data_IF_051051978161
#
_entry.id   IF_051051978161
#
_cell.length_a   1.000
_cell.length_b   1.000
_cell.length_c   1.000
_cell.angle_alpha   90.00
_cell.angle_beta   90.00
_cell.angle_gamma   90.00
#
_symmetry.space_group_name_H-M   'P 1'
#
loop_
_entity.id
_entity.type
_entity.pdbx_description
1 polymer ?
#
# COMPACT_ATOMS: atom_id res chain seq x y z
N UNK A 1 13.15 -5.66 15.29
CA UNK A 1 12.63 -3.87 15.19
C UNK A 1 12.48 -3.45 16.92
N UNK A 2 12.63 -2.00 16.57
CA UNK A 2 12.82 -1.43 18.07
C UNK A 2 11.81 -1.14 18.25
N UNK A 3 11.03 -1.15 19.26
CA UNK A 3 10.23 -0.03 20.09
C UNK A 3 10.77 1.27 20.41
N UNK A 4 9.83 2.01 20.20
CA UNK A 4 10.46 3.77 21.05
C UNK A 4 9.83 4.20 22.23
N UNK A 5 10.21 4.74 23.24
CA UNK A 5 9.33 5.54 24.16
C UNK A 5 9.84 6.87 23.76
N UNK A 6 8.75 7.55 23.72
CA UNK A 6 9.40 9.16 24.09
C UNK A 6 8.55 9.68 25.91
N UNK A 7 9.43 10.02 26.18
CA UNK A 7 9.31 10.55 27.74
C UNK A 7 9.99 11.86 27.91
N UNK A 8 9.07 13.18 28.90
CA UNK A 8 9.09 13.75 29.67
C UNK A 8 9.94 13.69 30.92
N UNK A 9 10.41 14.34 31.50
CA UNK A 9 11.19 14.85 32.38
C UNK A 9 11.06 16.54 33.24
N UNK A 10 10.74 16.76 34.08
CA UNK A 10 10.60 18.14 34.81
C UNK A 10 12.15 18.45 35.18
N UNK A 11 12.79 19.66 34.75
CA UNK A 11 13.89 20.58 34.81
C UNK A 11 14.12 21.05 36.87
N UNK A 12 13.03 19.79 37.69
CA UNK A 12 13.40 20.11 39.12
C UNK A 12 14.87 19.48 39.91
N UNK A 13 15.41 19.78 40.57
CA UNK A 13 16.52 19.16 41.08
C UNK A 13 16.91 17.75 41.24
N UNK A 14 15.49 17.39 41.74
CA UNK A 14 15.86 15.76 42.27
C UNK A 14 15.32 14.78 40.88
N UNK A 15 14.55 15.58 39.78
CA UNK A 15 14.16 14.44 38.88
C UNK A 15 15.81 14.85 37.71
N UNK A 16 16.58 15.98 37.91
CA UNK A 16 17.72 15.89 37.09
C UNK A 16 18.91 14.75 37.62
N UNK A 17 18.29 14.82 38.90
CA UNK A 17 19.32 13.66 39.40
C UNK A 17 19.30 12.12 39.51
N UNK A 18 17.72 12.17 39.21
CA UNK A 18 17.60 10.93 38.93
C UNK A 18 17.23 10.51 37.26
N UNK A 19 17.25 11.68 36.21
CA UNK A 19 17.79 11.42 34.93
C UNK A 19 18.93 11.08 34.34
N UNK A 20 19.77 11.55 35.39
CA UNK A 20 21.55 11.28 35.73
C UNK A 20 21.88 9.87 35.75
N UNK A 21 21.05 9.25 37.12
CA UNK A 21 20.93 8.22 37.29
C UNK A 21 20.97 7.08 35.90
N UNK A 22 19.33 7.51 36.08
CA UNK A 22 18.87 6.65 34.57
C UNK A 22 20.18 6.72 33.78
N UNK A 23 20.38 7.78 32.57
CA UNK A 23 21.70 7.92 31.49
C UNK A 23 22.66 6.90 32.20
N UNK A 24 22.93 7.03 33.39
CA UNK A 24 24.42 5.87 33.45
C UNK A 24 23.91 4.24 33.53
N UNK A 25 22.73 4.01 34.24
CA UNK A 25 22.49 2.83 34.35
C UNK A 25 22.21 2.53 32.94
N UNK A 26 21.69 2.93 32.06
CA UNK A 26 21.42 2.54 30.89
C UNK A 26 23.08 2.30 30.25
N UNK A 27 23.82 3.63 30.19
CA UNK A 27 25.16 3.17 29.81
C UNK A 27 25.80 2.14 30.01
N UNK A 28 25.79 1.90 31.54
CA UNK A 28 26.48 0.70 32.02
C UNK A 28 25.49 -0.98 31.81
N UNK A 29 24.15 -1.39 31.39
CA UNK A 29 23.66 -2.26 31.12
C UNK A 29 22.82 -2.36 30.16
N UNK A 30 23.38 -1.43 29.09
CA UNK A 30 22.63 -1.25 27.14
C UNK A 30 21.15 -1.89 27.77
N UNK A 31 20.93 -1.35 28.32
CA UNK A 31 19.08 -1.31 28.49
C UNK A 31 17.94 -0.69 27.62
N UNK A 32 19.11 0.19 27.33
CA UNK A 32 18.39 1.08 26.00
C UNK A 32 19.22 2.16 25.51
N UNK A 33 18.87 2.30 23.78
CA UNK A 33 19.31 3.58 23.55
C UNK A 33 18.95 4.99 24.11
N UNK A 34 19.83 6.23 24.35
CA UNK A 34 18.58 7.37 24.91
C UNK A 34 19.03 8.10 24.65
N UNK A 35 18.47 9.01 23.48
CA UNK A 35 18.96 10.60 22.91
C UNK A 35 17.92 11.58 23.69
N UNK A 36 18.27 12.85 23.35
CA UNK A 36 17.81 14.24 23.66
C UNK A 36 16.93 14.19 22.65
N UNK A 37 15.26 14.64 22.97
CA UNK A 37 14.48 14.56 21.97
C UNK A 37 14.32 16.39 22.19
N UNK A 38 14.70 17.60 21.09
CA UNK A 38 14.79 18.44 20.86
C UNK A 38 13.52 19.29 20.94
N UNK A 39 12.72 19.70 21.90
CA UNK A 39 11.30 20.41 21.52
C UNK A 39 11.27 21.91 21.85
N UNK A 40 10.75 22.58 20.98
CA UNK A 40 11.14 24.34 21.47
C UNK A 40 9.64 24.66 22.11
N UNK A 41 9.63 25.77 22.98
CA UNK A 41 8.89 26.44 23.21
C UNK A 41 7.58 26.82 22.76
N UNK A 42 6.71 26.75 22.73
CA UNK A 42 4.97 27.00 22.28
C UNK A 42 4.43 27.22 23.00
N UNK A 43 3.02 28.30 21.93
CA UNK A 43 2.18 29.10 22.64
C UNK A 43 0.88 27.79 23.07
N UNK A 44 1.05 27.99 24.24
CA UNK A 44 -0.15 27.34 25.18
C UNK A 44 -0.97 26.91 24.65
N UNK A 45 -1.96 25.76 24.58
CA UNK A 45 -3.00 25.62 23.96
C UNK A 45 -3.43 24.58 23.71
N UNK A 46 -4.94 23.54 23.37
CA UNK A 46 -5.26 22.35 23.43
C UNK A 46 -5.48 21.83 21.91
N UNK A 47 -4.80 20.29 21.98
CA UNK A 47 -4.57 19.66 20.74
C UNK A 47 -5.39 18.57 20.41
N UNK A 48 -6.70 18.45 19.36
CA UNK A 48 -6.86 16.97 19.30
C UNK A 48 -5.98 16.27 18.32
N UNK A 49 -6.57 15.09 18.43
CA UNK A 49 -5.66 14.12 17.59
C UNK A 49 -6.25 13.37 16.63
N UNK A 50 -5.65 13.21 15.23
CA UNK A 50 -5.86 13.38 13.71
C UNK A 50 -5.30 12.93 12.72
N UNK A 51 -3.97 12.29 13.16
CA UNK A 51 -2.97 11.69 12.34
C UNK A 51 -2.74 10.37 12.18
N UNK A 52 -2.84 9.95 13.19
CA UNK A 52 -2.49 8.24 13.22
C UNK A 52 -2.91 6.97 12.07
N UNK A 53 -4.10 7.49 11.41
CA UNK A 53 -4.99 6.74 10.76
C UNK A 53 -4.71 6.88 9.19
N UNK A 54 -4.21 7.96 8.78
CA UNK A 54 -3.43 8.17 7.33
C UNK A 54 -2.44 7.61 7.25
N UNK A 55 -1.54 7.70 7.68
CA UNK A 55 -0.42 6.94 7.86
C UNK A 55 -0.33 5.74 7.67
N UNK A 56 -1.50 4.76 8.47
CA UNK A 56 -1.40 3.65 7.97
C UNK A 56 -2.24 3.21 7.01
N UNK A 57 -3.22 4.09 6.91
CA UNK A 57 -3.74 3.86 4.96
C UNK A 57 -2.84 4.05 3.89
N UNK A 58 -1.51 5.03 4.14
CA UNK A 58 -0.41 5.20 3.57
C UNK A 58 0.15 4.08 2.88
N UNK A 59 0.86 3.46 4.43
CA UNK A 59 1.55 2.65 3.77
C UNK A 59 1.19 0.87 3.96
N UNK A 60 -0.23 0.77 3.64
CA UNK A 60 -0.99 -0.06 3.28
C UNK A 60 -1.00 0.03 1.61
N UNK A 61 -1.07 1.15 1.39
CA UNK A 61 -1.23 1.37 0.18
C UNK A 61 -0.10 1.35 -0.98
N UNK A 62 1.07 2.15 -0.05
CA UNK A 62 2.21 1.22 -0.44
C UNK A 62 2.86 -0.26 -0.70
N UNK A 63 2.15 -0.81 0.09
CA UNK A 63 1.97 -2.57 0.03
C UNK A 63 1.77 -2.84 -1.14
N UNK A 64 0.30 -2.16 -0.98
CA UNK A 64 -0.44 -3.22 -2.08
C UNK A 64 0.04 -2.42 -3.64
N UNK A 65 0.38 -1.48 -3.56
CA UNK A 65 0.92 -0.85 -5.07
C UNK A 65 2.21 -1.68 -5.72
N UNK A 66 3.03 -1.93 -4.16
CA UNK A 66 4.36 -2.53 -4.26
C UNK A 66 4.21 -4.39 -3.95
N UNK A 67 3.50 -4.81 -4.38
CA UNK A 67 3.22 -6.24 -4.16
C UNK A 67 3.94 -6.92 -5.19
N UNK A 68 5.13 -6.83 -6.20
CA UNK A 68 5.68 -7.54 -6.74
C UNK A 68 7.20 -6.96 -6.01
N UNK A 69 7.48 -6.04 -5.53
CA UNK A 69 8.92 -6.84 -4.37
C UNK A 69 8.62 -5.68 -3.11
N UNK A 70 8.52 -7.10 -2.31
CA UNK A 70 8.44 -6.86 -0.83
C UNK A 70 9.20 -5.98 -0.12
N UNK A 71 10.86 -6.63 -0.35
CA UNK A 71 11.82 -5.88 0.41
C UNK A 71 12.30 -4.69 0.04
N UNK A 72 11.30 -4.24 -1.27
CA UNK A 72 12.06 -2.29 -1.55
C UNK A 72 11.09 -1.68 -1.00
N UNK A 73 10.56 -2.26 -0.30
CA UNK A 73 9.16 -1.05 0.58
C UNK A 73 9.58 -0.64 1.53
N UNK A 74 10.83 -1.46 2.20
CA UNK A 74 11.62 -0.65 3.51
C UNK A 74 12.51 0.17 3.06
N UNK A 75 13.26 -0.18 1.81
CA UNK A 75 14.37 0.83 1.33
C UNK A 75 13.48 1.70 0.95
N UNK A 76 12.25 2.04 0.11
CA UNK A 76 11.80 3.07 -0.24
C UNK A 76 10.81 4.07 0.86
N UNK A 77 11.04 3.66 1.89
CA UNK A 77 10.55 4.43 3.46
C UNK A 77 11.64 5.39 4.41
N UNK A 78 12.19 6.21 2.73
CA UNK A 78 12.74 6.96 4.50
C UNK A 78 12.05 8.52 4.65
N UNK A 79 12.77 9.06 5.20
CA UNK A 79 11.93 10.23 5.79
C UNK A 79 13.45 11.35 5.53
N UNK A 80 12.97 12.30 4.56
CA UNK A 80 13.97 13.34 4.72
C UNK A 80 15.23 12.61 4.11
N UNK A 81 15.19 11.27 3.14
CA UNK A 81 16.39 10.36 2.21
C UNK A 81 17.14 10.08 3.75
N UNK A 82 16.90 9.82 4.91
CA UNK A 82 17.34 9.04 5.97
C UNK A 82 16.32 7.87 6.86
N UNK A 83 16.64 6.87 6.81
CA UNK A 83 15.62 6.31 7.80
C UNK A 83 14.91 6.50 8.81
N UNK A 84 13.74 5.80 9.05
CA UNK A 84 12.74 6.59 10.14
C UNK A 84 13.49 6.69 11.51
N UNK A 85 14.07 5.61 11.50
CA UNK A 85 14.45 5.35 13.23
C UNK A 85 16.04 6.48 13.47
N UNK A 86 16.64 6.71 12.56
CA UNK A 86 17.91 7.73 12.39
C UNK A 86 17.38 9.00 12.52
N UNK A 87 16.42 9.64 11.83
CA UNK A 87 15.39 10.82 11.68
C UNK A 87 14.46 11.12 13.09
N UNK A 88 13.96 10.16 14.03
CA UNK A 88 13.26 10.17 14.83
C UNK A 88 14.46 10.02 16.22
N UNK A 89 15.66 9.80 15.97
CA UNK A 89 16.70 9.89 17.06
C UNK A 89 17.50 11.02 16.97
N UNK A 90 17.59 11.48 15.24
CA UNK A 90 18.08 12.74 15.48
C UNK A 90 17.12 13.80 15.71
N UNK A 91 16.14 13.99 15.68
CA UNK A 91 14.86 14.51 15.59
C UNK A 91 15.17 16.37 15.84
N UNK A 92 15.02 17.40 15.58
CA UNK A 92 15.18 18.98 15.30
C UNK A 92 13.83 19.51 14.67
N UNK A 93 13.39 20.41 15.80
CA UNK A 93 11.91 21.03 15.77
C UNK A 93 12.06 21.68 13.42
N UNK A 94 11.42 21.65 13.00
CA UNK A 94 10.94 22.31 11.47
C UNK A 94 10.55 23.81 12.04
N UNK A 95 11.83 24.54 12.34
CA UNK A 95 11.00 26.20 12.34
C UNK A 95 10.50 26.77 11.07
N UNK A 96 10.72 26.13 9.85
CA UNK A 96 10.35 26.61 8.99
C UNK A 96 8.98 26.08 8.71
N UNK A 97 8.41 24.70 8.40
CA UNK A 97 7.26 24.19 8.32
C UNK A 97 6.16 24.56 9.43
N UNK A 98 6.83 24.06 10.75
CA UNK A 98 6.65 24.84 12.15
C UNK A 98 6.66 25.75 12.70
N UNK A 99 6.46 27.27 12.49
CA UNK A 99 6.96 28.42 13.06
C UNK A 99 6.56 28.32 14.75
N UNK A 100 6.88 28.60 15.74
CA UNK A 100 7.04 28.36 17.30
C UNK A 100 6.30 29.97 17.74
N UNK A 101 6.06 31.37 16.66
CA UNK A 101 5.23 32.03 16.84
C UNK A 101 3.83 31.67 16.64
N UNK A 102 3.66 30.68 16.35
CA UNK A 102 1.84 30.59 15.72
C UNK A 102 1.41 29.42 17.12
N UNK A 103 0.43 29.79 17.44
CA UNK A 103 -0.68 29.19 18.65
C UNK A 103 -0.35 27.90 18.15
N UNK A 104 -0.47 26.95 18.88
CA UNK A 104 -0.56 25.26 19.03
C UNK A 104 -1.47 25.18 17.96
N UNK A 105 -2.99 25.63 18.16
CA UNK A 105 -4.16 25.00 17.62
C UNK A 105 -3.52 25.11 16.02
N UNK A 106 -3.58 26.19 15.56
CA UNK A 106 -2.88 26.73 13.99
C UNK A 106 -1.70 25.69 13.74
N UNK A 107 -1.01 25.33 14.43
CA UNK A 107 0.19 24.14 14.10
C UNK A 107 -1.05 23.23 13.61
N UNK A 108 -1.51 22.96 14.74
CA UNK A 108 -2.73 21.20 14.63
C UNK A 108 -3.19 21.58 13.21
N UNK A 109 -4.40 22.31 13.29
CA UNK A 109 -4.51 22.65 12.00
C UNK A 109 -4.16 22.78 11.02
N UNK A 110 -3.05 23.26 10.45
CA UNK A 110 -1.33 22.79 9.46
C UNK A 110 -1.56 21.60 8.92
N UNK A 111 -0.94 20.84 10.02
CA UNK A 111 -0.90 19.15 9.97
C UNK A 111 -2.06 18.92 9.62
N UNK A 112 -3.05 18.98 10.22
CA UNK A 112 -4.40 17.97 9.99
C UNK A 112 -4.86 18.24 8.65
N UNK A 113 -4.66 19.45 8.07
CA UNK A 113 -5.35 19.99 6.72
C UNK A 113 -4.21 19.40 5.27
N UNK A 114 -2.56 19.01 6.02
CA UNK A 114 -1.93 18.47 5.11
C UNK A 114 -2.18 17.37 4.99
N UNK A 115 -2.23 16.44 6.01
CA UNK A 115 -2.50 15.01 6.38
C UNK A 115 -3.73 14.51 5.50
N UNK A 116 -5.43 15.79 5.43
CA UNK A 116 -6.31 15.04 4.62
C UNK A 116 -6.26 15.51 3.48
N UNK A 117 -5.64 16.71 3.04
CA UNK A 117 -4.79 16.62 1.47
C UNK A 117 -4.24 15.40 0.90
N UNK A 118 -3.36 15.04 1.71
CA UNK A 118 -2.85 13.56 0.96
C UNK A 118 -3.73 12.43 1.29
N UNK A 119 -4.74 12.02 1.85
CA UNK A 119 -5.50 11.29 2.11
C UNK A 119 -6.37 11.26 0.62
N UNK A 120 -6.85 12.66 0.51
CA UNK A 120 -8.12 12.78 -0.28
C UNK A 120 -7.20 12.33 -1.73
N UNK A 121 -5.84 13.14 -2.35
CA UNK A 121 -4.97 12.39 -3.32
C UNK A 121 -4.37 11.12 -3.67
N UNK A 122 -4.55 10.31 -2.15
CA UNK A 122 -4.33 9.02 -2.33
C UNK A 122 -5.31 8.41 -2.57
N UNK A 123 -6.02 8.36 -2.41
CA UNK A 123 -7.86 7.67 -2.64
C UNK A 123 -7.78 7.91 -4.23
N UNK A 124 -7.95 9.27 -4.57
CA UNK A 124 -8.12 9.80 -6.12
C UNK A 124 -6.63 8.92 -7.02
N UNK A 125 -5.73 9.18 -6.93
CA UNK A 125 -4.60 7.98 -7.50
C UNK A 125 -4.61 6.58 -7.12
N UNK A 126 -4.69 6.12 -6.21
CA UNK A 126 -5.05 4.65 -5.85
C UNK A 126 -6.06 4.03 -7.05
N UNK A 127 -7.41 4.86 -6.89
CA UNK A 127 -8.66 4.69 -7.99
C UNK A 127 -7.87 4.36 -9.57
N UNK A 128 -7.23 5.52 -9.96
CA UNK A 128 -6.45 5.73 -11.29
C UNK A 128 -6.19 4.18 -11.33
N UNK A 129 -4.93 3.93 -10.82
CA UNK A 129 -3.92 2.67 -10.56
C UNK A 129 -4.88 1.77 -11.08
N UNK A 130 -5.95 1.52 -9.60
CA UNK A 130 -6.84 0.15 -9.48
C UNK A 130 -7.26 -0.11 -10.67
N UNK A 131 -8.09 1.00 -11.23
CA UNK A 131 -8.82 0.66 -12.84
C UNK A 131 -7.80 0.70 -13.48
N UNK A 132 -6.80 1.13 -14.21
CA UNK A 132 -6.03 0.71 -15.17
C UNK A 132 -5.52 -1.11 -15.02
N UNK A 133 -4.92 -1.56 -13.81
CA UNK A 133 -4.94 -2.71 -13.29
C UNK A 133 -6.23 -3.80 -13.44
N UNK A 134 -7.43 -3.16 -13.12
CA UNK A 134 -8.23 -4.14 -13.70
C UNK A 134 -9.05 -4.55 -15.31
N UNK A 135 -8.85 -2.90 -15.76
CA UNK A 135 -9.13 -3.22 -17.13
C UNK A 135 -7.46 -3.99 -17.82
N UNK A 136 -6.71 -3.88 -17.99
CA UNK A 136 -5.41 -4.88 -18.21
C UNK A 136 -5.88 -6.37 -17.77
N UNK A 137 -6.46 -6.42 -16.54
CA UNK A 137 -6.62 -7.93 -15.88
C UNK A 137 -7.57 -8.57 -16.94
N UNK A 138 -8.45 -8.09 -16.84
CA UNK A 138 -9.76 -7.64 -17.90
C UNK A 138 -9.69 -8.19 -19.33
N UNK A 139 -8.42 -8.25 -20.34
CA UNK A 139 -7.76 -8.27 -20.89
C UNK A 139 -7.03 -9.44 -21.31
N UNK A 140 -6.00 -9.57 -20.33
CA UNK A 140 -5.62 -10.93 -19.84
C UNK A 140 -6.03 -12.19 -19.56
N UNK A 141 -7.45 -12.04 -19.51
CA UNK A 141 -8.25 -13.11 -19.16
C UNK A 141 -8.55 -13.53 -20.08
N UNK A 142 -8.94 -12.79 -21.38
CA UNK A 142 -9.61 -13.11 -22.68
C UNK A 142 -8.40 -13.88 -23.72
N UNK A 143 -7.24 -13.78 -22.97
CA UNK A 143 -5.94 -14.26 -23.87
C UNK A 143 -5.25 -15.41 -23.15
N UNK A 144 -5.86 -15.97 -21.86
CA UNK A 144 -5.59 -17.49 -21.17
C UNK A 144 -6.80 -18.18 -21.47
N UNK A 145 -7.65 -18.04 -22.09
CA UNK A 145 -8.79 -19.15 -22.22
C UNK A 145 -8.65 -20.32 -22.59
N UNK A 146 -9.70 -21.24 -22.39
CA UNK A 146 -9.33 -22.81 -23.92
C UNK A 146 -9.30 -22.08 -25.48
N UNK A 147 -8.93 -23.22 -26.53
CA UNK A 147 -8.92 -22.86 -27.62
C UNK A 147 -10.27 -21.95 -28.00
N UNK A 148 -11.37 -22.41 -27.61
CA UNK A 148 -13.02 -21.68 -27.73
C UNK A 148 -12.97 -20.53 -27.08
N UNK A 149 -12.35 -19.53 -26.61
CA UNK A 149 -12.25 -18.66 -25.74
C UNK A 149 -11.24 -17.58 -26.15
N UNK A 150 -9.97 -17.69 -25.70
CA UNK A 150 -8.65 -17.21 -26.12
C UNK A 150 -8.72 -16.41 -27.39
N UNK A 151 -7.87 -15.55 -27.04
CA UNK A 151 -7.45 -14.90 -28.08
C UNK A 151 -6.49 -15.45 -29.14
N UNK A 152 -6.95 -15.10 -30.69
CA UNK A 152 -6.13 -16.18 -31.40
C UNK A 152 -4.83 -15.20 -32.78
N UNK A 153 -4.39 -14.23 -31.78
CA UNK A 153 -3.53 -13.26 -32.59
C UNK A 153 -2.03 -13.44 -32.51
N UNK A 154 -1.85 -14.78 -31.40
CA UNK A 154 -0.14 -15.09 -31.58
C UNK A 154 -0.29 -16.27 -32.04
N UNK A 155 -1.46 -16.33 -32.94
CA UNK A 155 -1.56 -18.47 -33.71
C UNK A 155 -1.80 -17.92 -34.67
N UNK A 156 -2.64 -17.08 -34.93
CA UNK A 156 -2.91 -16.88 -36.24
C UNK A 156 -1.86 -15.46 -37.21
N UNK A 157 -1.36 -15.90 -38.35
CA UNK A 157 -0.81 -15.17 -39.35
C UNK A 157 -0.99 -14.14 -40.25
N UNK A 158 -1.08 -13.08 -40.57
CA UNK A 158 -1.84 -12.79 -41.98
C UNK A 158 -1.97 -13.59 -43.32
N UNK A 159 -0.52 -14.25 -43.55
CA UNK A 159 -0.58 -15.33 -44.45
C UNK A 159 -1.49 -16.65 -44.60
N UNK A 160 -2.34 -16.90 -43.24
CA UNK A 160 -3.18 -18.15 -42.75
C UNK A 160 -4.59 -17.87 -43.29
N UNK A 161 -4.87 -16.24 -43.59
CA UNK A 161 -6.01 -16.07 -43.99
C UNK A 161 -6.18 -15.25 -45.16
N UNK A 162 -7.03 -15.38 -46.04
CA UNK A 162 -7.82 -15.37 -47.46
C UNK A 162 -8.84 -14.32 -47.13
N UNK A 163 -8.90 -13.34 -47.51
CA UNK A 163 -9.92 -12.45 -47.49
C UNK A 163 -9.75 -11.70 -48.58
N UNK A 164 -11.03 -12.33 -49.61
CA UNK A 164 -10.86 -11.48 -51.22
C UNK A 164 -12.35 -11.33 -50.90
N UNK A 165 -12.67 -10.79 -52.40
CA UNK A 165 -14.09 -9.93 -52.71
C UNK A 165 -15.36 -11.67 -52.42
N UNK A 166 -14.56 -12.86 -52.94
CA UNK A 166 -15.66 -13.79 -53.14
C UNK A 166 -14.83 -14.70 -52.14
N UNK A 167 -13.42 -15.23 -51.39
CA UNK A 167 -13.54 -15.89 -50.33
C UNK A 167 -13.00 -15.58 -49.41
N UNK A 168 -13.10 -16.08 -48.36
CA UNK A 168 -13.03 -16.07 -47.07
C UNK A 168 -12.22 -17.20 -45.85
N UNK A 169 -11.37 -17.08 -45.57
CA UNK A 169 -10.60 -18.20 -44.33
C UNK A 169 -11.55 -18.13 -43.17
N UNK A 170 -12.11 -19.00 -42.43
CA UNK A 170 -12.33 -19.54 -41.28
C UNK A 170 -11.62 -19.84 -40.36
N UNK A 171 -12.12 -19.82 -39.02
CA UNK A 171 -10.75 -20.66 -38.00
C UNK A 171 -12.02 -21.59 -37.46
N UNK A 172 -11.15 -23.21 -37.06
CA UNK A 172 -12.76 -24.28 -36.70
C UNK A 172 -11.68 -24.78 -35.71
N UNK A 173 -11.87 -24.87 -34.82
CA UNK A 173 -11.74 -25.36 -33.63
C UNK A 173 -12.08 -27.19 -33.23
N UNK A 174 -11.11 -28.01 -33.90
CA UNK A 174 -11.43 -29.57 -33.50
C UNK A 174 -10.97 -30.53 -32.53
N UNK A 175 -11.48 -30.67 -31.89
CA UNK A 175 -11.14 -31.96 -30.93
C UNK A 175 -10.26 -32.79 -31.56
N UNK A 176 -9.13 -33.08 -30.84
CA UNK A 176 -8.06 -34.27 -31.08
C UNK A 176 -8.58 -35.45 -31.70
N UNK A 177 -9.65 -36.28 -30.73
CA UNK A 177 -10.10 -37.28 -31.33
C UNK A 177 -10.36 -37.06 -32.48
N UNK A 178 -10.91 -35.84 -33.25
CA UNK A 178 -12.02 -35.44 -35.04
C UNK A 178 -11.04 -35.13 -35.63
N UNK A 179 -9.35 -35.36 -35.61
CA UNK A 179 -8.85 -34.54 -36.31
C UNK A 179 -8.89 -35.50 -37.80
N UNK A 180 -8.79 -36.58 -38.04
CA UNK A 180 -8.77 -37.84 -38.65
C UNK A 180 -10.29 -37.51 -39.61
N UNK A 181 -11.46 -37.12 -38.96
CA UNK A 181 -13.03 -37.14 -39.07
C UNK A 181 -12.63 -35.86 -40.46
N UNK A 182 -12.19 -34.66 -39.96
CA UNK A 182 -11.90 -32.93 -40.00
C UNK A 182 -11.05 -33.15 -41.06
N UNK A 183 -10.25 -34.10 -41.48
CA UNK A 183 -9.12 -33.90 -42.86
C UNK A 183 -10.18 -34.62 -44.03
N UNK A 184 -11.17 -35.58 -43.47
CA UNK A 184 -11.61 -36.45 -44.48
C UNK A 184 -12.81 -35.81 -45.09
N UNK A 185 -13.55 -35.36 -43.98
CA UNK A 185 -15.09 -34.51 -44.68
C UNK A 185 -15.07 -32.51 -44.40
N UNK A 186 -14.01 -32.20 -44.25
CA UNK A 186 -14.01 -30.84 -44.13
C UNK A 186 -14.26 -29.66 -45.79
N UNK A 187 -14.22 -31.06 -47.20
CA UNK A 187 -14.30 -30.79 -48.33
C UNK A 187 -15.38 -30.70 -48.66
N UNK A 188 -16.51 -31.59 -47.94
CA UNK A 188 -17.60 -31.91 -48.24
C UNK A 188 -18.96 -31.66 -47.24
N UNK A 189 -18.67 -30.30 -46.75
CA UNK A 189 -19.25 -30.14 -45.45
C UNK A 189 -19.77 -28.93 -46.59
N UNK A 190 -20.04 -28.27 -47.73
CA UNK A 190 -20.65 -27.49 -48.60
C UNK A 190 -19.77 -27.59 -49.80
N UNK A 191 -20.50 -27.14 -50.84
CA UNK A 191 -20.21 -27.21 -52.26
C UNK A 191 -18.96 -26.33 -52.49
N UNK A 192 -18.78 -25.52 -51.68
CA UNK A 192 -17.91 -24.11 -52.15
C UNK A 192 -16.71 -24.19 -51.11
N UNK A 193 -16.53 -24.96 -50.76
CA UNK A 193 -15.18 -25.26 -49.83
C UNK A 193 -13.64 -25.17 -51.28
N UNK A 194 -12.77 -24.60 -50.73
CA UNK A 194 -11.66 -24.81 -51.23
C UNK A 194 -10.89 -25.97 -51.30
N UNK A 195 -10.66 -27.28 -52.17
CA UNK A 195 -9.94 -28.43 -51.51
C UNK A 195 -8.64 -28.05 -51.19
N UNK A 196 -7.89 -28.93 -50.33
CA UNK A 196 -6.30 -28.99 -49.73
C UNK A 196 -6.43 -27.66 -49.19
N UNK A 197 -7.38 -26.84 -49.19
CA UNK A 197 -7.14 -25.24 -48.19
C UNK A 197 -6.98 -25.31 -46.30
N UNK A 198 -7.71 -26.76 -46.49
CA UNK A 198 -7.14 -26.53 -44.73
C UNK A 198 -6.07 -26.66 -44.22
N UNK A 199 -5.42 -26.00 -43.33
CA UNK A 199 -3.86 -25.98 -42.39
C UNK A 199 -4.18 -25.89 -40.84
N UNK A 200 -3.69 -26.89 -40.13
CA UNK A 200 -3.70 -26.56 -38.81
C UNK A 200 -2.43 -25.53 -38.69
N UNK A 201 -3.31 -24.69 -37.74
CA UNK A 201 -2.39 -23.26 -36.98
C UNK A 201 -1.81 -23.69 -35.88
N UNK A 202 -2.31 -24.37 -34.77
CA UNK A 202 -2.34 -24.20 -33.78
C UNK A 202 -2.72 -25.91 -33.07
N UNK A 203 -1.98 -26.72 -32.13
CA UNK A 203 -2.61 -27.69 -31.42
C UNK A 203 -2.05 -27.88 -29.64
N UNK A 204 -2.81 -27.66 -29.07
CA UNK A 204 -2.78 -27.96 -27.32
C UNK A 204 -3.55 -29.14 -26.99
N UNK A 205 -3.37 -29.47 -25.71
CA UNK A 205 -4.04 -30.47 -25.03
C UNK A 205 -5.17 -30.94 -25.13
N UNK A 206 -6.24 -30.59 -25.62
CA UNK A 206 -7.49 -30.11 -26.22
C UNK A 206 -8.29 -30.79 -27.59
N UNK A 207 -7.13 -29.97 -28.37
CA UNK A 207 -7.39 -29.66 -29.82
C UNK A 207 -6.51 -28.75 -30.33
N UNK A 208 -7.21 -28.53 -31.66
CA UNK A 208 -6.39 -27.54 -32.39
C UNK A 208 -7.05 -26.60 -33.18
N UNK A 209 -6.56 -25.83 -33.40
CA UNK A 209 -7.22 -24.85 -34.27
C UNK A 209 -6.91 -24.64 -35.94
N UNK A 210 -7.70 -25.13 -36.86
CA UNK A 210 -7.43 -25.32 -38.40
C UNK A 210 -8.13 -24.46 -39.33
N UNK A 211 -7.66 -23.40 -39.91
CA UNK A 211 -7.87 -22.77 -41.35
C UNK A 211 -8.76 -23.32 -42.25
N UNK A 212 -9.67 -22.98 -42.83
CA UNK A 212 -10.48 -23.23 -43.99
C UNK A 212 -11.19 -22.07 -44.95
N UNK A 213 -10.34 -22.37 -46.16
CA UNK A 213 -11.06 -21.09 -47.26
C UNK A 213 -11.90 -21.80 -47.73
N UNK A 214 -13.25 -20.93 -47.92
CA UNK A 214 -14.47 -20.66 -48.40
C UNK A 214 -14.96 -20.20 -49.40
N UNK A 215 -15.65 -20.14 -50.25
CA UNK A 215 -16.53 -18.61 -50.45
C UNK A 215 -17.26 -18.44 -49.14
N UNK A 216 -17.29 -16.95 -49.22
CA UNK A 216 -18.75 -16.48 -48.91
C UNK A 216 -19.52 -16.16 -48.40
N UNK A 217 -20.45 -16.72 -49.77
CA UNK A 217 -22.12 -17.07 -49.62
C UNK A 217 -22.32 -18.73 -49.03
N UNK A 218 -20.82 -19.76 -49.16
CA UNK A 218 -21.28 -21.03 -48.24
C UNK A 218 -21.27 -20.99 -47.08
N UNK A 219 -20.41 -19.43 -46.10
CA UNK A 219 -20.44 -19.64 -44.87
C UNK A 219 -21.05 -19.75 -43.90
N UNK A 220 -22.51 -19.32 -44.43
CA UNK A 220 -23.81 -20.23 -43.15
C UNK A 220 -23.60 -21.21 -43.43
N UNK A 221 -23.73 -21.92 -44.40
CA UNK A 221 -24.26 -23.83 -44.77
C UNK A 221 -22.64 -24.11 -44.01
N UNK A 222 -21.61 -24.13 -44.29
CA UNK A 222 -20.62 -24.62 -43.61
C UNK A 222 -21.02 -24.48 -41.93
N UNK A 223 -21.14 -23.37 -41.80
CA UNK A 223 -21.19 -22.63 -40.15
C UNK A 223 -22.37 -24.08 -39.24
N UNK A 224 -23.20 -24.36 -40.32
CA UNK A 224 -24.42 -25.13 -39.93
C UNK A 224 -23.74 -26.65 -39.73
N UNK A 225 -23.08 -26.86 -40.57
CA UNK A 225 -22.90 -28.54 -41.22
C UNK A 225 -21.57 -28.99 -40.22
N UNK A 226 -21.16 -28.06 -40.07
CA UNK A 226 -19.58 -28.12 -39.07
C UNK A 226 -20.33 -27.95 -37.39
N UNK A 227 -21.00 -27.66 -37.13
CA UNK A 227 -21.75 -27.40 -36.16
C UNK A 227 -22.29 -29.21 -35.93
N UNK A 228 -22.79 -29.18 -36.46
CA UNK A 228 -23.61 -30.85 -36.40
C UNK A 228 -22.54 -32.36 -36.09
N UNK A 229 -21.25 -31.36 -36.71
CA UNK A 229 -20.36 -32.51 -37.54
C UNK A 229 -19.35 -32.22 -35.85
N UNK A 230 -19.85 -31.28 -34.73
CA UNK A 230 -19.23 -30.96 -33.98
C UNK A 230 -17.46 -30.58 -33.92
N UNK A 231 -17.92 -29.64 -34.94
CA UNK A 231 -16.83 -28.54 -35.54
C UNK A 231 -17.06 -27.30 -34.66
N UNK A 232 -16.29 -26.63 -33.93
CA UNK A 232 -16.90 -25.25 -33.24
C UNK A 232 -15.90 -23.97 -34.43
N UNK A 233 -16.74 -23.48 -35.65
CA UNK A 233 -16.31 -22.76 -36.05
C UNK A 233 -16.20 -21.40 -35.48
N UNK A 234 -14.52 -20.74 -35.09
CA UNK A 234 -14.69 -19.23 -34.48
C UNK A 234 -15.02 -18.02 -35.64
N UNK A 235 -15.22 -17.35 -35.07
CA UNK A 235 -15.38 -15.87 -35.74
C UNK A 235 -13.94 -14.87 -35.18
N UNK A 236 -13.22 -14.55 -36.44
CA UNK A 236 -11.94 -14.39 -36.11
C UNK A 236 -11.62 -12.95 -37.31
N UNK A 237 -11.60 -11.66 -36.68
CA UNK A 237 -11.37 -10.22 -37.41
C UNK A 237 -10.01 -9.86 -36.76
N UNK A 238 -9.35 -9.83 -37.83
CA UNK A 238 -8.10 -9.55 -37.77
C UNK A 238 -7.60 -8.16 -37.31
N UNK A 239 -8.61 -6.75 -37.80
CA UNK A 239 -8.71 -5.88 -37.24
C UNK A 239 -8.88 -5.71 -36.04
N UNK A 240 -9.89 -6.22 -35.27
CA UNK A 240 -10.65 -6.14 -34.44
C UNK A 240 -9.61 -6.92 -32.96
N UNK A 241 -8.49 -7.81 -33.53
CA UNK A 241 -7.81 -8.85 -32.63
C UNK A 241 -6.70 -7.87 -32.50
N UNK A 242 -6.16 -7.49 -33.74
CA UNK A 242 -5.08 -6.27 -33.67
C UNK A 242 -5.21 -5.04 -32.96
N UNK A 243 -6.66 -4.13 -33.29
CA UNK A 243 -6.84 -2.94 -32.39
C UNK A 243 -6.94 -3.65 -30.70
N UNK A 244 -7.29 -5.03 -30.56
CA UNK A 244 -7.60 -5.53 -28.76
C UNK A 244 -5.98 -5.33 -28.23
N UNK A 245 -5.13 -6.07 -29.07
CA UNK A 245 -3.65 -6.34 -28.21
C UNK A 245 -3.01 -5.10 -28.79
N UNK A 246 -3.58 -3.95 -29.40
CA UNK A 246 -2.51 -2.93 -29.78
C UNK A 246 -3.11 -1.76 -27.73
N UNK A 247 -4.41 -1.95 -27.69
CA UNK A 247 -4.60 -1.34 -26.50
C UNK A 247 -4.39 -2.20 -25.08
N UNK A 248 -4.45 -3.52 -25.26
CA UNK A 248 -3.50 -4.07 -24.02
C UNK A 248 -2.26 -3.89 -23.82
N UNK A 249 -1.03 -3.67 -25.19
CA UNK A 249 0.13 -3.24 -25.10
C UNK A 249 -0.17 -1.97 -24.12
N UNK A 250 -0.53 -0.42 -25.08
CA UNK A 250 -1.30 0.68 -24.70
C UNK A 250 -1.28 0.46 -22.61
N UNK A 251 -2.33 0.02 -22.35
CA UNK A 251 -3.11 0.04 -21.09
C UNK A 251 -1.76 -0.56 -20.37
N UNK A 252 -1.19 -1.34 -20.74
CA UNK A 252 0.40 -2.18 -20.31
C UNK A 252 1.63 -1.03 -19.79
N UNK A 253 1.66 -0.48 -20.67
CA UNK A 253 2.67 1.20 -20.77
C UNK A 253 1.89 1.98 -19.79
N UNK A 254 1.06 2.28 -19.91
CA UNK A 254 0.27 3.01 -19.26
C UNK A 254 0.68 2.73 -17.80
N UNK A 255 -0.08 1.25 -17.35
CA UNK A 255 0.44 1.19 -15.98
C UNK A 255 1.43 1.13 -15.55
N UNK A 256 2.62 0.61 -16.59
CA UNK A 256 4.02 0.70 -16.12
C UNK A 256 4.41 2.19 -15.63
N UNK A 257 3.73 3.29 -16.38
CA UNK A 257 3.87 4.87 -16.55
C UNK A 257 3.54 5.04 -15.27
N UNK A 258 2.37 4.54 -14.87
CA UNK A 258 1.37 5.26 -13.88
C UNK A 258 2.10 4.89 -13.00
N UNK A 259 2.56 3.80 -12.48
CA UNK A 259 3.43 2.61 -11.42
C UNK A 259 4.41 3.65 -10.75
N UNK A 260 5.02 4.08 -12.20
CA UNK A 260 6.50 4.84 -11.70
C UNK A 260 6.32 6.12 -11.02
N UNK A 261 5.14 6.96 -11.72
CA UNK A 261 4.26 8.45 -11.32
C UNK A 261 4.29 8.39 -9.77
N UNK A 262 2.99 7.21 -9.58
CA UNK A 262 2.19 6.89 -8.00
C UNK A 262 3.55 6.82 -6.94
N UNK A 263 4.58 5.45 -7.62
CA UNK A 263 5.37 5.16 -6.61
C UNK A 263 6.10 6.31 -5.61
N UNK A 264 6.63 7.03 -6.83
CA UNK A 264 7.32 8.28 -6.65
C UNK A 264 6.49 9.40 -5.26
N UNK A 265 5.36 9.16 -5.86
CA UNK A 265 4.37 10.12 -5.09
C UNK A 265 4.48 9.46 -3.68
N UNK A 266 3.78 8.50 -3.49
CA UNK A 266 3.90 7.73 -2.65
C UNK A 266 5.40 8.24 -1.26
N UNK A 267 6.34 7.78 -2.11
CA UNK A 267 7.83 8.32 -1.71
C UNK A 267 7.68 9.56 -0.54
N UNK A 268 7.46 10.47 -1.74
CA UNK A 268 7.21 12.08 -1.24
C UNK A 268 6.52 11.78 0.23
N UNK A 269 5.09 11.57 0.03
CA UNK A 269 3.84 11.99 0.85
C UNK A 269 4.47 11.11 2.12
N UNK A 270 5.04 9.75 2.17
CA UNK A 270 5.11 9.19 3.02
C UNK A 270 6.47 9.41 3.77
N UNK A 271 7.58 10.18 3.51
CA UNK A 271 8.26 10.87 4.37
C UNK A 271 7.68 12.62 4.88
N UNK A 272 6.65 13.11 4.07
CA UNK A 272 6.02 14.55 4.65
C UNK A 272 5.24 13.93 5.70
N UNK A 273 4.35 12.81 5.58
CA UNK A 273 3.36 12.34 6.80
C UNK A 273 4.19 12.18 7.75
N UNK A 274 5.61 11.35 7.84
CA UNK A 274 6.39 10.80 8.91
C UNK A 274 6.88 12.25 9.57
N UNK A 275 7.56 13.15 8.86
CA UNK A 275 7.45 14.10 9.41
C UNK A 275 6.39 15.24 10.12
N UNK A 276 5.68 15.13 9.42
CA UNK A 276 4.40 15.21 10.59
C UNK A 276 4.15 15.01 11.60
N UNK A 277 4.04 13.72 11.48
CA UNK A 277 3.77 12.81 12.83
C UNK A 277 4.46 12.90 13.57
N UNK A 278 5.79 12.99 13.89
CA UNK A 278 6.72 12.89 14.71
C UNK A 278 6.81 14.36 15.24
N UNK A 279 6.25 15.33 14.39
CA UNK A 279 6.11 16.56 15.01
C UNK A 279 4.29 16.86 16.08
N UNK A 280 3.30 16.36 15.59
CA UNK A 280 2.43 16.07 16.27
C UNK A 280 2.72 15.22 17.45
N UNK A 281 3.36 14.30 17.28
CA UNK A 281 4.28 13.57 18.96
C UNK A 281 4.67 14.23 20.24
N UNK A 282 5.53 15.50 19.41
CA UNK A 282 6.48 16.40 19.84
C UNK A 282 5.17 17.18 20.32
N UNK A 283 4.44 17.89 19.65
CA UNK A 283 3.28 18.63 20.29
C UNK A 283 2.45 18.34 21.59
N UNK A 284 2.34 16.75 21.11
CA UNK A 284 1.47 16.22 22.63
C UNK A 284 2.39 16.17 23.35
N UNK A 285 3.68 15.66 23.13
CA UNK A 285 4.80 15.56 24.83
C UNK A 285 4.52 16.99 25.31
N UNK A 286 4.46 18.07 24.49
CA UNK A 286 4.74 19.27 25.10
C UNK A 286 3.54 20.00 25.93
N UNK A 287 2.38 19.66 25.22
CA UNK A 287 0.70 19.92 25.86
C UNK A 287 0.99 19.03 27.27
N UNK A 288 0.64 17.75 26.87
CA UNK A 288 0.84 16.49 28.47
C UNK A 288 1.81 17.01 28.92
N UNK A 289 3.23 17.84 28.87
CA UNK A 289 4.04 18.27 30.12
C UNK A 289 3.25 19.55 30.80
N UNK A 290 3.13 20.17 30.05
CA UNK A 290 2.49 21.80 30.22
C UNK A 290 1.13 21.19 31.66
N UNK A 291 0.62 20.39 31.28
CA UNK A 291 -0.88 20.13 31.89
C UNK A 291 -0.41 19.34 33.09
N UNK A 292 0.77 18.53 33.07
CA UNK A 292 1.62 17.95 34.37
C UNK A 292 2.32 18.74 35.44
N UNK A 293 3.41 19.42 34.82
CA UNK A 293 4.10 19.92 35.27
C UNK A 293 3.74 21.73 35.78
N UNK A 294 3.12 22.00 35.01
CA UNK A 294 2.52 23.36 35.49
C UNK A 294 3.12 24.55 34.62
N UNK A 295 3.50 25.65 34.92
CA UNK A 295 3.94 26.57 34.35
C UNK A 295 5.28 27.19 35.36
N UNK A 296 6.03 27.74 34.94
CA UNK A 296 6.62 28.17 33.75
C UNK A 296 7.43 26.45 33.29
N UNK A 297 7.29 26.63 31.80
CA UNK A 297 7.65 25.37 30.86
C UNK A 297 9.01 24.82 31.17
N UNK A 298 9.26 24.02 32.30
CA UNK A 298 10.61 23.19 32.73
C UNK A 298 10.60 22.33 32.32
N UNK A 299 10.76 21.42 31.28
CA UNK A 299 10.95 19.75 31.42
C UNK A 299 11.78 19.41 30.09
N UNK A 300 12.43 18.21 29.72
CA UNK A 300 13.50 17.64 28.64
C UNK A 300 12.60 16.65 28.65
N UNK A 301 12.43 16.33 27.22
CA UNK A 301 12.18 15.44 26.59
C UNK A 301 13.35 14.48 26.11
N UNK A 302 12.96 12.93 25.96
CA UNK A 302 14.21 11.94 25.92
C UNK A 302 13.00 10.90 25.04
N UNK A 303 14.20 10.63 24.06
CA UNK A 303 13.86 9.09 23.38
C UNK A 303 14.64 7.90 23.49
N UNK A 304 14.52 7.27 24.28
CA UNK A 304 14.80 5.80 24.35
C UNK A 304 14.11 4.48 23.41
N UNK A 305 14.72 3.59 23.25
CA UNK A 305 15.15 2.22 22.20
C UNK A 305 15.50 1.87 23.11
N UNK A 306 14.57 0.68 24.22
CA UNK A 306 14.74 -0.10 24.74
C UNK A 306 14.92 -1.47 23.87
N UNK A 307 15.76 -2.49 24.58
CA UNK A 307 16.23 -3.32 24.19
C UNK A 307 15.03 -4.69 24.18
N UNK A 308 14.60 -5.38 23.57
CA UNK A 308 13.53 -6.23 23.70
C UNK A 308 13.38 -7.20 24.48
N UNK A 309 14.70 -7.50 25.08
CA UNK A 309 14.54 -8.72 25.53
C UNK A 309 14.79 -7.93 27.79
N UNK A 310 14.86 -6.53 27.73
CA UNK A 310 15.03 -5.95 28.65
C UNK A 310 14.19 -4.94 29.32
N UNK A 311 13.08 -5.00 28.13
CA UNK A 311 11.57 -3.88 28.38
C UNK A 311 11.30 -3.49 29.89
N UNK A 312 10.97 -5.01 30.54
CA UNK A 312 10.23 -5.21 31.59
C UNK A 312 11.18 -3.98 32.63
N UNK A 313 12.51 -4.83 33.02
CA UNK A 313 13.13 -3.90 33.56
C UNK A 313 13.88 -2.25 33.30
N UNK A 314 13.32 -1.98 32.60
CA UNK A 314 13.65 -0.89 31.90
C UNK A 314 12.46 0.07 32.60
N UNK A 315 11.20 -0.55 32.52
CA UNK A 315 9.81 0.11 32.89
C UNK A 315 10.37 -0.12 34.74
N UNK A 316 10.50 -0.91 35.13
CA UNK A 316 10.86 -0.55 36.60
C UNK A 316 11.71 0.06 37.24
N UNK A 317 12.68 0.27 36.75
CA UNK A 317 13.51 1.09 36.71
C UNK A 317 13.36 3.03 36.58
N UNK A 318 12.73 3.07 35.36
CA UNK A 318 11.88 4.11 34.81
C UNK A 318 10.56 4.40 36.39
N UNK A 319 10.31 3.70 36.73
CA UNK A 319 8.89 3.59 37.77
C UNK A 319 9.62 3.64 39.07
N UNK A 320 10.95 3.77 39.61
CA UNK A 320 11.64 3.29 40.68
C UNK A 320 12.24 5.05 40.67
N UNK A 321 13.12 5.40 39.60
CA UNK A 321 13.00 6.85 39.53
C UNK A 321 12.45 7.45 40.02
N UNK A 322 11.26 7.61 39.37
CA UNK A 322 10.65 8.93 38.66
C UNK A 322 9.15 8.42 39.75
N UNK A 323 9.37 7.91 40.85
CA UNK A 323 7.97 7.72 41.47
C UNK A 323 7.44 8.90 42.39
N UNK A 324 8.37 9.68 42.30
CA UNK A 324 8.00 11.13 43.29
C UNK A 324 7.25 11.99 42.33
N UNK A 325 6.97 11.84 41.32
CA UNK A 325 6.10 13.13 40.37
C UNK A 325 5.02 12.43 40.51
N UNK A 326 4.56 11.82 40.70
CA UNK A 326 2.55 11.19 40.90
C UNK A 326 2.50 10.37 42.76
N UNK A 327 2.44 11.08 43.25
CA UNK A 327 1.99 10.47 44.75
C UNK A 327 0.75 10.00 44.60
N UNK A 328 -0.29 10.01 43.49
CA UNK A 328 -1.97 9.55 43.79
C UNK A 328 -1.85 8.43 42.80
N UNK A 329 -1.10 7.73 41.93
CA UNK A 329 -1.35 7.47 40.26
C UNK A 329 -0.92 5.73 40.74
N UNK A 330 -1.08 4.73 41.30
CA UNK A 330 -0.74 3.19 41.11
C UNK A 330 -0.54 2.64 39.77
N UNK A 331 -0.70 3.40 38.49
CA UNK A 331 -0.33 3.03 37.60
C UNK A 331 0.32 4.04 36.65
N UNK A 332 1.67 3.88 36.94
CA UNK A 332 2.34 4.63 35.62
C UNK A 332 2.18 4.56 34.80
N UNK A 333 1.49 5.33 34.03
CA UNK A 333 1.38 6.71 32.73
C UNK A 333 2.67 7.42 32.97
N UNK A 334 3.80 6.31 32.91
CA UNK A 334 5.17 7.13 31.91
C UNK A 334 4.04 7.66 30.90
N UNK A 335 4.59 9.46 30.63
CA UNK A 335 3.81 9.59 29.42
C UNK A 335 4.41 9.35 28.22
N UNK A 336 4.98 7.72 27.93
CA UNK A 336 4.96 7.10 26.94
C UNK A 336 3.96 7.16 25.87
N UNK A 337 4.25 8.39 25.25
CA UNK A 337 3.58 8.46 23.78
C UNK A 337 4.33 7.06 23.35
N UNK A 338 3.80 6.00 23.00
CA UNK A 338 4.52 5.16 22.71
C UNK A 338 4.70 5.54 20.72
N UNK A 339 5.98 5.86 20.51
CA UNK A 339 6.20 6.16 18.89
C UNK A 339 5.93 4.63 18.60
N UNK A 340 4.75 3.97 18.55
CA UNK A 340 4.65 2.98 17.80
C UNK A 340 4.87 2.94 16.74
N UNK A 341 5.96 3.26 16.01
CA UNK A 341 6.36 2.60 14.89
C UNK A 341 6.13 1.13 14.23
N UNK A 342 5.88 0.58 15.86
CA UNK A 342 5.28 -0.45 15.51
C UNK A 342 4.20 -0.43 14.86
N UNK A 343 3.05 0.27 15.25
CA UNK A 343 1.74 0.27 14.73
C UNK A 343 1.33 0.42 13.81
N UNK A 344 2.39 1.09 12.81
CA UNK A 344 1.99 1.22 11.50
C UNK A 344 3.27 0.40 10.49
N UNK A 345 4.76 -0.18 10.90
CA UNK A 345 4.83 -1.20 10.66
C UNK A 345 4.67 -2.51 10.77
N UNK A 346 4.38 -3.04 12.30
CA UNK A 346 3.93 -4.36 12.23
C UNK A 346 2.68 -4.72 12.33
N UNK A 347 1.79 -3.76 12.33
CA UNK A 347 0.26 -4.46 11.88
C UNK A 347 0.12 -4.54 10.09
N UNK A 348 1.23 -4.15 9.88
CA UNK A 348 1.42 -4.56 7.75
C UNK A 348 2.15 -4.73 7.26
N UNK A 349 3.41 -5.35 7.86
CA UNK A 349 4.38 -5.84 7.02
C UNK A 349 4.74 -7.35 7.56
N UNK A 350 4.10 -7.89 8.49
CA UNK A 350 4.22 -9.50 9.14
C UNK A 350 3.06 -10.23 9.60
N UNK A 351 2.91 -11.41 9.40
CA UNK A 351 1.72 -12.03 9.73
C UNK A 351 1.57 -13.23 11.10
N UNK A 352 2.34 -12.10 12.17
CA UNK A 352 2.28 -12.96 13.23
C UNK A 352 1.63 -11.68 14.88
N UNK A 353 0.39 -11.95 15.47
CA UNK A 353 0.29 -11.94 16.66
C UNK A 353 0.65 -10.89 17.60
N UNK A 354 0.18 -9.73 18.10
CA UNK A 354 -0.95 -9.67 19.24
C UNK A 354 -1.55 -8.33 19.93
N UNK A 355 -2.67 -7.82 19.19
CA UNK A 355 -2.84 -6.66 20.47
C UNK A 355 -3.48 -7.27 21.80
N UNK A 356 -3.04 -6.57 22.97
CA UNK A 356 -3.77 -6.55 24.25
C UNK A 356 -4.60 -4.86 24.39
N UNK A 357 -5.71 -4.94 23.96
CA UNK A 357 -6.69 -3.82 24.10
C UNK A 357 -7.06 -4.44 25.44
N UNK A 358 -6.86 -3.51 26.80
CA UNK A 358 -7.28 -3.07 27.90
C UNK A 358 -8.59 -2.29 27.94
N UNK A 359 -9.16 -2.50 27.32
CA UNK A 359 -10.77 -1.96 27.46
C UNK A 359 -11.22 -1.77 28.95
N UNK A 360 -11.32 -0.19 29.39
CA UNK A 360 -12.37 -0.02 30.42
C UNK A 360 -12.29 0.69 31.27
N UNK A 361 -13.42 1.27 31.86
CA UNK A 361 -14.59 1.88 31.25
C UNK A 361 -14.49 3.53 31.04
N UNK A 362 -16.10 3.23 30.02
CA UNK A 362 -16.25 4.84 29.90
C UNK A 362 -16.52 5.54 31.13
N UNK A 363 -15.83 6.32 31.33
CA UNK A 363 -16.37 7.97 32.06
C UNK A 363 -17.08 8.97 30.87
N UNK A 364 -18.69 8.53 31.59
CA UNK A 364 -19.88 9.52 30.89
C UNK A 364 -20.00 10.30 32.17
N UNK A 365 -19.75 11.61 32.10
CA UNK A 365 -20.17 12.38 33.50
C UNK A 365 -18.93 13.11 33.99
N UNK A 366 -18.79 14.51 33.27
CA UNK A 366 -18.18 15.53 34.23
C UNK A 366 -18.71 16.95 33.51
N UNK A 367 -19.59 16.76 34.23
CA UNK A 367 -20.50 18.05 34.25
C UNK A 367 -19.76 19.27 34.87
N UNK A 368 -19.38 20.29 33.73
CA UNK A 368 -18.70 20.84 34.55
C UNK A 368 -19.69 22.10 34.49
N UNK A 369 -20.67 22.75 35.74
CA UNK A 369 -21.04 24.26 35.71
C UNK A 369 -20.07 25.31 35.65
N UNK A 370 -20.79 25.83 34.58
CA UNK A 370 -20.14 27.43 34.56
C UNK A 370 -20.51 27.81 35.80
N UNK A 371 -19.10 28.66 36.63
CA UNK A 371 -19.24 29.74 37.33
C UNK A 371 -18.58 31.00 36.95
N UNK A 372 -18.94 31.93 35.53
CA UNK A 372 -18.93 33.19 35.29
C UNK A 372 -17.09 33.46 35.10
#
# INVERSE_FOLDING_TARGET
MADIWLISVPLDKTSLTSLEKLKRTIAKTNLASCCRFSIPELKVGMAADLSCVVMKRTCQCLKEVMEQSSDKVLENTLANGVDLLSYATKFQWDRAKYPTALPLRSLVDKISKQVLQVETELKSRSAAYNSLKASLKSLERKTEGSLQTRNLNDIVRREDLVDSEYLTTLLVVVARGSYVQWERSYESLSQFVVPRSSKRLYEDREGGVFSVTLFKRAVGEFKAKARQSKFTVREYNFDLEEQQHQEMKQLGVAKKEQYGIFVRWLKVNFSELFVAWIHLKALRVYVESVLRYGLPVGFQALLLQPDKKHMKKLREELASLFKHLDPTAAAIKLLCSCLQMNSILQEYFLPYSSWKQISGPSYSHLNVKYAL
#
